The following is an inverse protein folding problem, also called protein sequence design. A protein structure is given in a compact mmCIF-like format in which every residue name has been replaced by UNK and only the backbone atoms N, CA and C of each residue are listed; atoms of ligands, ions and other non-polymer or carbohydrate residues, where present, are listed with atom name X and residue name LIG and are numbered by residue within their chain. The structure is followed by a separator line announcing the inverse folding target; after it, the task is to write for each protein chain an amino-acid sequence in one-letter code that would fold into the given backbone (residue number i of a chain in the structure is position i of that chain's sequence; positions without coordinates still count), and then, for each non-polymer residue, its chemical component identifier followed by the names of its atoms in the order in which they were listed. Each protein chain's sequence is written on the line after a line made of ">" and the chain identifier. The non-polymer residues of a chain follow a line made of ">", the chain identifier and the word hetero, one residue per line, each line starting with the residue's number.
data_IF_161449200229
#
_entry.id   IF_161449200229
#
_cell.length_a   1.000
_cell.length_b   1.000
_cell.length_c   1.000
_cell.angle_alpha   90.00
_cell.angle_beta   90.00
_cell.angle_gamma   90.00
#
_symmetry.space_group_name_H-M   'P 1'
#
loop_
_entity.id
_entity.type
_entity.pdbx_description
1 polymer ?
#
# COMPACT_ATOMS: atom_id res chain seq x y z
N UNK A 1 40.70 8.34 61.59
CA UNK A 1 40.96 7.27 60.47
C UNK A 1 39.27 7.63 59.84
N UNK A 2 39.27 8.25 58.66
CA UNK A 2 38.36 8.84 58.42
C UNK A 2 38.26 8.10 56.79
N UNK A 3 37.29 7.42 56.82
CA UNK A 3 36.82 6.25 55.37
C UNK A 3 36.13 7.46 54.73
N UNK A 4 36.70 7.69 53.86
CA UNK A 4 35.80 8.08 52.33
C UNK A 4 35.58 7.38 51.70
N UNK A 5 33.85 6.96 51.51
CA UNK A 5 32.85 6.23 50.90
C UNK A 5 33.00 6.78 49.39
N UNK A 6 33.69 6.78 48.24
CA UNK A 6 33.66 7.17 46.91
C UNK A 6 31.92 6.92 46.90
N UNK A 7 31.04 8.13 46.38
CA UNK A 7 30.01 7.69 45.71
C UNK A 7 29.72 7.88 44.11
N UNK A 8 29.70 6.58 43.82
CA UNK A 8 29.70 6.44 42.33
C UNK A 8 28.22 6.73 41.95
N UNK A 9 28.64 7.93 41.03
CA UNK A 9 27.10 8.21 40.82
C UNK A 9 26.90 7.60 39.46
N UNK A 10 25.94 6.56 39.02
CA UNK A 10 25.71 5.59 37.91
C UNK A 10 25.22 6.59 37.23
N UNK A 11 25.16 7.22 35.90
CA UNK A 11 25.16 7.97 34.92
C UNK A 11 24.22 7.03 33.98
N UNK A 12 22.86 7.23 34.34
CA UNK A 12 22.16 6.68 33.72
C UNK A 12 21.65 7.45 31.92
N UNK A 13 22.05 6.82 31.14
CA UNK A 13 22.16 7.54 29.95
C UNK A 13 20.92 7.10 29.27
N UNK A 14 20.00 7.58 29.55
CA UNK A 14 18.33 7.36 28.40
C UNK A 14 18.77 7.11 27.23
N UNK A 15 19.08 6.30 26.55
CA UNK A 15 18.81 6.20 24.99
C UNK A 15 17.67 6.02 24.67
N UNK A 16 16.86 7.66 24.30
CA UNK A 16 15.79 7.32 24.03
C UNK A 16 16.43 7.14 22.22
N UNK A 17 15.83 6.59 21.94
CA UNK A 17 15.99 6.03 20.11
C UNK A 17 14.39 6.53 19.88
N UNK A 18 14.99 8.01 19.19
CA UNK A 18 13.97 8.75 18.49
C UNK A 18 13.80 7.58 16.99
N UNK A 19 12.77 6.71 16.68
CA UNK A 19 12.54 6.19 15.77
C UNK A 19 12.40 7.46 14.81
N UNK A 20 13.14 7.92 13.87
CA UNK A 20 13.23 8.75 12.55
C UNK A 20 11.62 8.72 11.83
N UNK A 21 10.87 9.82 11.84
CA UNK A 21 9.64 9.78 11.05
C UNK A 21 10.59 9.04 9.65
N UNK A 22 9.23 8.48 9.08
CA UNK A 22 10.02 8.10 7.57
C UNK A 22 9.59 9.45 6.01
N UNK A 23 10.79 9.28 5.31
CA UNK A 23 10.63 10.69 4.54
C UNK A 23 9.75 10.52 3.75
N UNK A 24 9.13 11.91 3.18
CA UNK A 24 8.49 11.39 2.54
C UNK A 24 8.74 12.18 0.85
N UNK A 25 8.49 11.00 0.22
CA UNK A 25 8.59 10.63 -1.22
C UNK A 25 8.22 11.84 -2.20
N UNK A 26 7.47 11.22 -3.38
CA UNK A 26 6.53 12.00 -4.19
C UNK A 26 5.17 12.19 -3.83
N UNK A 27 4.64 13.01 -3.84
CA UNK A 27 3.08 13.36 -3.55
C UNK A 27 2.57 13.00 -4.98
N UNK A 28 1.80 12.14 -4.79
CA UNK A 28 0.86 11.39 -6.27
C UNK A 28 -0.26 12.97 -6.44
N UNK A 29 -0.40 13.20 -7.61
CA UNK A 29 -1.50 14.00 -7.63
C UNK A 29 -3.09 13.22 -7.61
N UNK A 30 -3.83 14.59 -7.22
CA UNK A 30 -5.46 13.86 -7.04
C UNK A 30 -5.73 12.90 -8.16
N UNK A 31 -6.74 12.26 -8.02
CA UNK A 31 -7.11 11.16 -8.98
C UNK A 31 -8.80 10.99 -8.38
N UNK A 32 -9.95 10.61 -9.44
CA UNK A 32 -11.25 10.37 -9.49
C UNK A 32 -11.11 8.90 -10.15
N UNK A 33 -11.16 8.10 -9.76
CA UNK A 33 -11.52 6.69 -10.47
C UNK A 33 -12.83 5.96 -10.03
N UNK A 34 -13.55 4.72 -10.52
CA UNK A 34 -14.41 4.29 -10.20
C UNK A 34 -13.79 2.71 -9.18
N UNK A 35 -14.81 2.75 -8.49
CA UNK A 35 -14.59 1.24 -7.55
C UNK A 35 -15.29 0.39 -8.31
N UNK A 36 -15.10 -0.58 -7.59
CA UNK A 36 -15.64 -2.01 -7.45
C UNK A 36 -17.13 -2.28 -7.00
N UNK A 37 -17.74 -1.22 -6.56
CA UNK A 37 -19.11 -0.72 -6.66
C UNK A 37 -19.88 0.13 -7.60
N UNK A 38 -19.03 0.63 -8.41
CA UNK A 38 -19.03 0.99 -9.56
C UNK A 38 -19.82 2.77 -9.28
N UNK A 39 -18.98 2.87 -8.08
CA UNK A 39 -19.22 4.30 -7.62
C UNK A 39 -17.91 5.25 -8.11
N UNK A 40 -18.26 6.57 -8.24
CA UNK A 40 -16.71 7.62 -8.47
C UNK A 40 -16.17 7.55 -6.82
N UNK A 41 -14.80 7.31 -6.88
CA UNK A 41 -13.72 7.26 -5.97
C UNK A 41 -12.80 8.19 -5.89
N UNK A 42 -12.42 8.91 -5.30
CA UNK A 42 -11.69 10.07 -4.96
C UNK A 42 -10.48 9.78 -4.23
N UNK A 43 -9.30 10.24 -4.82
CA UNK A 43 -8.19 10.19 -3.72
C UNK A 43 -8.29 11.21 -1.84
N UNK A 44 -8.80 11.87 -2.17
CA UNK A 44 -9.90 12.82 -1.17
C UNK A 44 -10.38 11.56 0.01
N UNK A 45 -10.99 10.65 -0.65
CA UNK A 45 -11.61 9.59 0.53
C UNK A 45 -10.56 9.06 1.29
N UNK A 46 -9.15 9.12 1.00
CA UNK A 46 -8.16 8.78 1.36
C UNK A 46 -7.30 9.81 2.27
N UNK A 47 -7.83 11.08 2.39
CA UNK A 47 -7.42 11.91 3.25
C UNK A 47 -7.49 11.81 4.57
N UNK A 48 -6.59 11.89 5.72
CA UNK A 48 -6.09 11.67 6.89
C UNK A 48 -6.15 10.39 7.92
N UNK A 49 -6.52 9.60 6.36
CA UNK A 49 -5.74 8.09 7.20
C UNK A 49 -4.42 7.64 6.15
N UNK A 50 -3.40 7.16 6.77
CA UNK A 50 -2.31 6.14 5.77
C UNK A 50 -2.99 5.14 4.48
N UNK A 51 -2.69 4.63 4.13
CA UNK A 51 -2.84 4.25 2.91
C UNK A 51 -2.39 2.85 1.98
N UNK A 52 -2.24 2.17 1.75
CA UNK A 52 -1.59 1.13 1.20
C UNK A 52 -1.96 0.78 -0.34
N UNK A 53 -1.30 1.21 -1.20
CA UNK A 53 -1.47 0.74 -2.48
C UNK A 53 -0.81 -0.15 -3.11
N UNK A 54 -1.19 -1.03 -4.23
CA UNK A 54 -0.92 -2.03 -5.70
C UNK A 54 -1.71 -2.09 -6.80
N UNK A 55 -0.77 -2.88 -7.10
CA UNK A 55 -1.17 -3.01 -8.93
C UNK A 55 -1.89 -4.16 -8.91
N UNK A 56 -2.96 -4.28 -9.96
CA UNK A 56 -3.55 -6.20 -10.06
C UNK A 56 -3.99 -5.72 -11.54
N UNK A 57 -4.68 -7.47 -11.75
CA UNK A 57 -5.38 -7.53 -12.90
C UNK A 57 -5.92 -8.88 -12.56
N UNK A 58 -7.39 -9.05 -12.54
CA UNK A 58 -7.71 -10.15 -12.65
C UNK A 58 -7.35 -11.70 -13.30
N UNK A 59 -6.94 -11.64 -14.45
CA UNK A 59 -6.57 -12.45 -15.68
C UNK A 59 -5.04 -12.76 -15.40
N UNK A 60 -4.67 -11.98 -14.02
CA UNK A 60 -3.39 -12.56 -13.73
C UNK A 60 -3.29 -13.88 -13.52
N UNK A 61 -2.71 -14.70 -13.72
CA UNK A 61 -2.43 -16.68 -13.12
C UNK A 61 -1.04 -16.49 -12.50
N UNK A 62 -0.68 -15.81 -12.76
CA UNK A 62 0.83 -15.93 -11.58
C UNK A 62 0.89 -15.50 -10.14
N UNK A 63 1.39 -14.07 -10.00
CA UNK A 63 1.21 -13.42 -8.70
C UNK A 63 0.66 -12.14 -8.58
N UNK A 64 -0.64 -12.62 -9.31
CA UNK A 64 -0.73 -11.14 -8.18
C UNK A 64 -2.46 -12.39 -7.32
N UNK A 65 -2.63 -13.33 -7.65
CA UNK A 65 -3.21 -13.86 -6.70
C UNK A 65 -2.81 -13.69 -5.25
N UNK A 66 -1.44 -14.03 -5.24
CA UNK A 66 -0.88 -14.12 -4.00
C UNK A 66 -0.48 -12.88 -3.27
N UNK A 67 -0.28 -12.00 -4.27
CA UNK A 67 -0.50 -10.48 -3.92
C UNK A 67 -1.49 -10.40 -2.91
N UNK A 68 -2.81 -9.95 -4.03
CA UNK A 68 -3.94 -9.40 -3.30
C UNK A 68 -4.55 -10.76 -2.15
N UNK A 69 -3.92 -12.05 -1.77
CA UNK A 69 -4.11 -12.62 -0.77
C UNK A 69 -2.67 -12.23 0.31
N UNK A 70 -1.83 -11.78 0.20
CA UNK A 70 -1.09 -10.97 1.08
C UNK A 70 -1.48 -9.65 1.86
N UNK A 71 -2.31 -8.88 0.65
CA UNK A 71 -2.77 -7.63 1.38
C UNK A 71 -4.07 -8.00 1.71
N UNK A 72 -4.96 -8.95 1.74
CA UNK A 72 -5.90 -9.48 2.43
C UNK A 72 -5.30 -9.81 3.87
N UNK A 73 -4.44 -10.63 4.31
CA UNK A 73 -3.83 -11.24 5.60
C UNK A 73 -3.17 -9.68 6.34
N UNK A 74 -2.55 -9.21 5.41
CA UNK A 74 -2.24 -7.39 6.14
C UNK A 74 -3.65 -6.22 5.86
N UNK A 75 -4.62 -6.68 5.45
CA UNK A 75 -5.71 -6.14 6.31
C UNK A 75 -6.02 -6.47 7.55
N UNK A 76 -6.14 -7.76 7.73
CA UNK A 76 -7.12 -8.44 9.18
C UNK A 76 -6.05 -8.12 10.19
N UNK A 77 -4.38 -8.19 9.93
CA UNK A 77 -3.61 -8.26 11.04
C UNK A 77 -3.70 -6.88 11.29
N UNK A 78 -3.72 -5.62 10.46
CA UNK A 78 -3.82 -4.02 10.99
C UNK A 78 -4.77 -4.38 11.93
N UNK A 79 -6.45 -4.93 11.26
CA UNK A 79 -7.40 -4.76 11.76
C UNK A 79 -7.60 -5.33 13.64
N UNK A 80 -6.82 -6.57 13.50
CA UNK A 80 -6.76 -7.19 14.65
C UNK A 80 -5.73 -5.96 15.74
N UNK A 81 -4.57 -5.63 15.17
CA UNK A 81 -3.96 -4.45 16.04
C UNK A 81 -4.60 -3.11 16.05
N UNK A 82 -5.59 -2.97 15.92
CA UNK A 82 -6.62 -1.44 15.90
C UNK A 82 -5.81 -0.60 15.27
N UNK A 83 -4.85 -0.93 13.88
CA UNK A 83 -4.25 0.25 13.31
C UNK A 83 -5.20 0.41 12.07
N UNK A 84 -6.07 2.12 11.73
CA UNK A 84 -6.61 2.50 10.98
C UNK A 84 -6.08 2.52 9.44
N UNK A 85 -5.94 1.92 8.32
CA UNK A 85 -5.34 1.74 7.17
C UNK A 85 -6.88 1.92 6.11
N UNK A 86 -6.57 2.30 5.16
CA UNK A 86 -6.85 1.97 3.65
C UNK A 86 -5.91 1.22 2.80
N UNK A 87 -6.74 0.35 1.83
CA UNK A 87 -6.11 -0.02 0.96
C UNK A 87 -6.65 0.01 -0.58
N UNK A 88 -5.79 0.36 -1.94
CA UNK A 88 -6.34 0.76 -2.63
C UNK A 88 -5.35 0.05 -3.62
N UNK A 89 -6.07 -1.16 -4.83
CA UNK A 89 -5.57 -2.18 -5.50
C UNK A 89 -6.23 -1.05 -6.98
N UNK A 90 -5.16 -0.68 -7.91
CA UNK A 90 -5.24 -0.30 -8.67
C UNK A 90 -5.53 -1.09 -10.25
N UNK A 91 -6.49 -1.28 -11.04
CA UNK A 91 -6.30 -2.30 -11.96
C UNK A 91 -5.07 -2.28 -13.52
N UNK A 92 -4.35 -2.89 -13.38
CA UNK A 92 -3.93 -2.62 -14.87
C UNK A 92 -4.28 -2.98 -15.91
N UNK A 93 -5.26 -3.59 -16.12
CA UNK A 93 -6.11 -3.70 -17.24
C UNK A 93 -7.59 -3.67 -17.25
N UNK A 94 -8.06 -2.18 -17.65
CA UNK A 94 -9.70 -2.03 -17.35
C UNK A 94 -10.28 -1.69 -18.41
N UNK A 95 -9.82 -2.59 -18.97
CA UNK A 95 -10.76 -3.07 -20.35
C UNK A 95 -11.31 -4.04 -20.27
N UNK A 96 -10.32 -5.31 -19.22
CA UNK A 96 -10.84 -6.91 -19.00
C UNK A 96 -11.60 -6.15 -17.29
N UNK A 97 -10.88 -5.39 -16.52
CA UNK A 97 -11.41 -5.26 -15.16
C UNK A 97 -12.67 -4.50 -14.69
N UNK A 98 -13.72 -4.38 -14.94
CA UNK A 98 -14.86 -3.52 -15.10
C UNK A 98 -15.09 -3.74 -13.64
N UNK A 99 -16.08 -2.69 -13.00
CA UNK A 99 -16.23 -2.90 -11.66
C UNK A 99 -16.57 -4.22 -10.78
N UNK A 100 -17.87 -4.66 -11.69
CA UNK A 100 -18.47 -5.96 -11.90
C UNK A 100 -17.58 -7.04 -11.68
N UNK A 101 -16.72 -7.11 -12.47
CA UNK A 101 -15.21 -8.00 -12.75
C UNK A 101 -14.01 -7.99 -11.23
N UNK A 102 -14.10 -6.68 -10.81
CA UNK A 102 -13.75 -6.46 -9.21
C UNK A 102 -14.08 -6.53 -8.06
N UNK A 103 -15.58 -6.40 -8.42
CA UNK A 103 -16.22 -6.99 -7.19
C UNK A 103 -16.23 -8.51 -7.12
N UNK A 104 -16.42 -9.10 -7.98
CA UNK A 104 -16.04 -10.49 -8.04
C UNK A 104 -15.25 -11.22 -8.00
N UNK A 105 -13.73 -10.42 -8.38
CA UNK A 105 -12.43 -10.60 -7.74
C UNK A 105 -11.92 -10.76 -5.81
N UNK A 106 -12.29 -9.56 -5.71
CA UNK A 106 -11.96 -9.37 -4.16
C UNK A 106 -12.67 -10.09 -2.90
N UNK A 107 -13.92 -10.38 -3.60
CA UNK A 107 -14.88 -11.59 -2.56
C UNK A 107 -13.82 -13.06 -2.21
N UNK A 108 -13.11 -13.10 -3.26
CA UNK A 108 -12.29 -14.30 -3.28
C UNK A 108 -11.10 -14.37 -2.01
N UNK A 109 -10.78 -12.79 -1.43
CA UNK A 109 -10.30 -12.47 -0.39
C UNK A 109 -9.90 -12.24 0.49
N UNK A 110 -11.06 -11.18 1.21
CA UNK A 110 -11.52 -10.91 2.22
C UNK A 110 -13.54 -10.66 2.22
N UNK A 111 -13.98 -10.58 3.09
CA UNK A 111 -15.53 -10.64 3.81
C UNK A 111 -15.31 -9.09 3.74
N UNK A 112 -14.49 -8.23 4.02
CA UNK A 112 -14.56 -6.94 4.65
C UNK A 112 -13.79 -6.06 3.51
N UNK A 113 -14.53 -5.11 3.02
CA UNK A 113 -14.02 -4.37 1.80
C UNK A 113 -14.44 -2.82 2.05
N UNK A 114 -14.43 -2.70 3.44
CA UNK A 114 -15.20 -1.79 4.05
C UNK A 114 -14.01 -0.28 3.80
N UNK A 115 -12.99 -0.89 3.68
CA UNK A 115 -11.38 0.19 3.70
C UNK A 115 -10.63 -0.59 2.66
N UNK A 116 -10.72 -1.45 1.53
CA UNK A 116 -10.27 -1.62 0.35
C UNK A 116 -10.99 -1.33 -0.82
N UNK A 117 -10.61 -0.41 -1.78
CA UNK A 117 -11.20 -0.09 -2.84
C UNK A 117 -10.52 -0.43 -3.70
N UNK A 118 -11.10 -1.33 -4.89
CA UNK A 118 -9.96 -1.86 -6.03
C UNK A 118 -10.91 -0.89 -7.37
N UNK A 119 -9.94 -0.32 -8.16
CA UNK A 119 -10.09 1.12 -9.09
C UNK A 119 -9.66 0.64 -10.15
N UNK A 120 -10.87 1.40 -11.29
CA UNK A 120 -10.67 1.09 -12.73
C UNK A 120 -11.73 2.26 -13.29
N UNK A 121 -11.81 1.97 -14.15
CA UNK A 121 -12.36 3.50 -15.16
C UNK A 121 -11.60 4.10 -15.87
N UNK A 122 -10.89 3.90 -16.33
CA UNK A 122 -9.60 4.44 -16.95
C UNK A 122 -9.68 3.88 -18.75
N UNK A 123 -8.54 4.26 -19.41
CA UNK A 123 -8.45 3.94 -20.44
C UNK A 123 -6.82 3.14 -20.08
N UNK A 124 -6.21 2.15 -20.66
CA UNK A 124 -5.08 1.50 -20.66
C UNK A 124 -3.83 2.74 -20.38
N UNK A 125 -3.97 3.32 -21.51
CA UNK A 125 -3.21 4.60 -21.42
C UNK A 125 -3.03 5.91 -20.88
N UNK A 126 -4.27 6.16 -20.35
CA UNK A 126 -4.23 6.89 -18.82
C UNK A 126 -3.72 6.44 -17.84
N UNK A 127 -4.23 4.93 -17.37
CA UNK A 127 -3.26 4.60 -16.74
C UNK A 127 -1.79 3.81 -16.34
N UNK A 128 -1.63 3.85 -18.03
CA UNK A 128 0.09 3.34 -17.76
C UNK A 128 1.11 4.69 -17.68
N UNK A 129 0.66 5.49 -17.82
CA UNK A 129 1.03 7.27 -17.40
C UNK A 129 0.74 7.80 -16.12
N UNK A 130 -0.34 7.50 -15.51
CA UNK A 130 -0.67 7.31 -14.10
C UNK A 130 0.49 6.78 -13.66
N UNK A 131 0.57 5.74 -13.54
CA UNK A 131 1.88 4.66 -12.79
C UNK A 131 2.93 5.06 -12.91
N UNK A 132 3.36 5.95 -14.16
CA UNK A 132 4.84 5.69 -14.68
C UNK A 132 4.94 6.97 -13.90
N UNK A 133 4.38 8.60 -14.21
CA UNK A 133 4.36 9.51 -13.08
C UNK A 133 4.15 9.51 -11.99
N UNK A 134 3.35 8.97 -11.09
CA UNK A 134 3.29 9.16 -9.87
C UNK A 134 3.69 8.15 -9.34
N UNK A 135 3.73 7.00 -9.56
CA UNK A 135 4.18 6.01 -8.80
C UNK A 135 5.72 5.40 -9.37
N UNK A 136 6.08 5.95 -10.41
CA UNK A 136 7.23 5.59 -10.74
C UNK A 136 7.91 4.59 -11.29
N UNK A 137 6.94 3.62 -11.29
CA UNK A 137 6.68 2.13 -11.97
C UNK A 137 6.63 2.32 -13.72
N UNK A 138 5.83 0.88 -14.26
CA UNK A 138 5.73 0.76 -15.07
C UNK A 138 4.56 0.00 -15.30
N UNK A 139 3.56 0.16 -16.66
CA UNK A 139 2.29 -0.90 -16.52
C UNK A 139 2.77 -0.80 -18.43
N UNK A 140 2.82 -2.20 -18.95
CA UNK A 140 2.50 -2.32 -20.37
C UNK A 140 1.67 -3.39 -20.44
N UNK A 141 0.89 -3.50 -21.18
CA UNK A 141 -0.29 -4.32 -21.98
C UNK A 141 0.37 -4.51 -23.49
N UNK A 142 0.84 -5.46 -24.06
CA UNK A 142 0.87 -5.64 -25.27
C UNK A 142 -0.35 -5.89 -26.07
N UNK A 143 -0.98 -5.47 -27.07
CA UNK A 143 -1.86 -6.02 -27.52
C UNK A 143 -1.92 -7.23 -28.11
N UNK A 144 -1.25 -8.05 -28.23
CA UNK A 144 -1.17 -9.61 -28.49
C UNK A 144 -1.10 -10.38 -27.50
N UNK A 145 -1.13 -9.60 -26.28
CA UNK A 145 -1.22 -10.22 -24.77
C UNK A 145 -2.87 -10.34 -23.79
N UNK A 146 -2.78 -11.63 -23.10
CA UNK A 146 -3.86 -10.45 -22.11
C UNK A 146 -3.44 -10.78 -20.85
N UNK A 147 -1.91 -11.01 -20.67
CA UNK A 147 -0.73 -10.88 -19.94
C UNK A 147 -0.52 -9.23 -19.70
N UNK A 148 -0.24 -8.49 -18.48
CA UNK A 148 0.12 -7.14 -18.48
C UNK A 148 1.48 -7.14 -17.67
N UNK A 149 2.17 -6.66 -18.13
CA UNK A 149 4.01 -6.44 -17.14
C UNK A 149 3.75 -5.04 -16.39
N UNK A 150 4.11 -5.81 -15.22
CA UNK A 150 3.65 -4.22 -14.09
C UNK A 150 4.45 -4.44 -12.53
N UNK A 151 4.81 -4.03 -11.51
CA UNK A 151 5.64 -3.86 -10.87
C UNK A 151 4.55 -4.70 -9.44
N UNK A 152 5.55 -5.61 -8.93
CA UNK A 152 4.72 -6.19 -8.19
C UNK A 152 5.04 -5.19 -6.74
N UNK A 153 5.33 -4.22 -5.82
CA UNK A 153 5.28 -3.25 -4.81
C UNK A 153 4.34 -2.96 -4.39
N UNK A 154 4.13 -3.23 -2.78
CA UNK A 154 3.39 -2.68 -2.25
C UNK A 154 3.67 -0.91 -2.25
N UNK A 155 2.71 0.51 -1.95
CA UNK A 155 3.21 1.66 -2.08
C UNK A 155 3.16 2.24 -0.61
N UNK A 156 3.50 2.42 0.39
CA UNK A 156 2.96 2.87 1.76
C UNK A 156 2.81 4.40 1.57
N UNK A 157 2.04 4.99 2.11
CA UNK A 157 1.41 6.65 1.23
C UNK A 157 0.63 6.97 3.07
N UNK A 158 1.31 8.21 3.19
CA UNK A 158 0.73 8.85 4.21
C UNK A 158 -0.85 9.38 4.12
N UNK A 159 -1.66 10.45 4.81
CA UNK A 159 -2.50 11.00 4.69
C UNK A 159 -2.77 12.32 4.05
N UNK A 160 -1.85 13.03 3.26
CA UNK A 160 -1.50 13.56 2.30
C UNK A 160 -1.53 13.03 1.05
N UNK A 161 -1.15 11.69 0.75
CA UNK A 161 -0.60 11.54 -0.43
C UNK A 161 0.59 11.27 -0.87
N UNK A 162 1.71 11.19 -0.07
CA UNK A 162 2.97 11.17 -0.31
C UNK A 162 3.08 9.52 -0.44
N UNK A 163 4.13 9.17 -0.88
CA UNK A 163 4.99 8.16 -1.03
C UNK A 163 5.71 7.98 0.26
N UNK A 164 5.91 7.14 1.20
CA UNK A 164 6.45 7.01 2.37
C UNK A 164 7.88 6.05 1.71
N UNK A 165 7.44 4.95 1.60
CA UNK A 165 8.29 3.86 0.81
C UNK A 165 7.30 2.73 0.17
N UNK A 166 8.31 2.02 -1.15
CA UNK A 166 7.88 0.77 -1.29
C UNK A 166 8.57 -0.26 -1.15
N UNK A 167 7.79 -1.33 -0.97
CA UNK A 167 7.72 -2.51 -0.53
C UNK A 167 8.04 -3.65 -1.50
N UNK A 168 8.87 -4.56 -2.27
CA UNK A 168 9.00 -5.47 -3.02
C UNK A 168 8.53 -6.19 -2.49
N UNK A 169 7.54 -7.37 -3.11
CA UNK A 169 6.65 -8.72 -2.59
C UNK A 169 7.80 -9.79 -2.83
N UNK A 170 8.47 -9.48 -3.07
CA UNK A 170 9.75 -10.64 -3.79
C UNK A 170 10.71 -10.41 -2.76
N UNK A 171 10.48 -9.71 -1.84
CA UNK A 171 11.49 -9.51 -0.73
C UNK A 171 10.88 -10.48 0.18
N UNK A 172 11.17 -11.11 1.41
CA UNK A 172 10.51 -12.46 2.23
C UNK A 172 10.47 -11.69 3.24
N UNK A 173 11.26 -10.27 3.48
CA UNK A 173 11.23 -9.01 5.20
C UNK A 173 10.24 -8.30 4.67
N UNK A 174 9.82 -8.02 3.39
CA UNK A 174 8.96 -6.76 3.03
C UNK A 174 7.89 -6.44 4.24
N UNK A 175 7.42 -7.82 4.82
CA UNK A 175 6.31 -7.56 5.85
C UNK A 175 6.55 -6.92 6.83
N UNK A 176 7.74 -7.50 7.48
CA UNK A 176 8.14 -7.26 8.70
C UNK A 176 8.32 -5.93 8.61
N UNK A 177 9.29 -5.32 7.00
CA UNK A 177 9.32 -3.81 7.31
C UNK A 177 8.13 -2.89 7.41
N UNK A 178 7.28 -3.18 6.97
CA UNK A 178 5.93 -2.62 6.52
C UNK A 178 5.51 -2.13 8.36
N UNK A 179 5.18 -3.47 8.63
CA UNK A 179 4.64 -3.65 9.75
C UNK A 179 5.74 -2.35 11.33
N UNK A 180 6.95 -2.57 10.90
CA UNK A 180 7.85 -1.66 11.48
C UNK A 180 7.65 -0.29 11.42
N UNK A 181 7.44 0.18 9.67
CA UNK A 181 7.36 1.21 9.55
C UNK A 181 5.97 1.86 10.15
N UNK A 182 4.91 1.17 10.19
CA UNK A 182 3.45 1.43 10.40
C UNK A 182 3.54 1.96 12.13
N UNK A 183 4.62 1.48 12.51
CA UNK A 183 4.81 1.64 14.07
C UNK A 183 5.77 3.02 14.89
N UNK A 184 6.11 3.37 13.60
CA UNK A 184 6.58 4.42 13.76
C UNK A 184 6.20 5.55 12.78
N UNK A 185 4.44 5.83 12.15
CA UNK A 185 4.12 6.45 11.99
C UNK A 185 3.00 7.11 12.98
N UNK A 186 3.00 6.13 13.73
CA UNK A 186 1.97 6.16 15.34
C UNK A 186 2.96 7.79 16.84
#
# INVERSE_FOLDING_TARGET
>A
MKRLIPFLLLLVVFVSGCSQPLERGKQIREFTFTDQHNQPFSSKELSGSPWIADFIFTNCTTVCPSLTSEMADLQAELKDQDIDMNFVSFSVDPDTDTPAVLKDYIVNFTDDESNWHFLTGYTQLEFEAFAREEFQTFVLKHESSTQVVHGTNFYLMDSEGYILKEYNFSNESYKEELLADLKRMK
#
